data_IF_140904095247
#
_entry.id   IF_140904095247
#
_cell.length_a   1.000
_cell.length_b   1.000
_cell.length_c   1.000
_cell.angle_alpha   90.00
_cell.angle_beta   90.00
_cell.angle_gamma   90.00
#
_symmetry.space_group_name_H-M   'P 1'
#
loop_
_entity.id
_entity.type
_entity.pdbx_description
1 polymer ?
#
# COMPACT_ATOMS: atom_id res chain seq x y z
N UNK A 1 20.72 -13.07 -32.71
CA UNK A 1 19.13 -12.48 -32.93
C UNK A 1 18.30 -13.10 -31.48
N UNK A 2 18.04 -11.72 -30.83
CA UNK A 2 17.20 -12.13 -29.50
C UNK A 2 15.72 -12.73 -30.10
N UNK A 3 15.32 -13.38 -29.61
CA UNK A 3 14.11 -14.14 -30.13
C UNK A 3 13.12 -13.49 -29.27
N UNK A 4 11.83 -12.38 -29.73
CA UNK A 4 11.05 -11.68 -28.91
C UNK A 4 9.93 -12.99 -28.60
N UNK A 5 9.94 -13.03 -26.99
CA UNK A 5 8.82 -13.74 -26.38
C UNK A 5 8.02 -13.13 -26.39
N UNK A 6 6.47 -13.46 -27.44
CA UNK A 6 5.02 -13.18 -27.48
C UNK A 6 4.60 -13.13 -26.55
N UNK A 7 4.65 -12.44 -25.19
CA UNK A 7 3.56 -12.48 -24.05
C UNK A 7 2.38 -11.30 -24.33
N UNK A 8 0.98 -11.46 -24.32
CA UNK A 8 0.44 -10.73 -24.22
C UNK A 8 0.18 -9.48 -23.13
N UNK A 9 0.46 -9.35 -22.54
CA UNK A 9 0.58 -8.69 -21.31
C UNK A 9 1.61 -7.47 -21.14
N UNK A 10 3.11 -8.10 -22.22
CA UNK A 10 4.08 -7.32 -21.85
C UNK A 10 4.12 -5.92 -22.61
N UNK A 11 3.28 -5.83 -23.50
CA UNK A 11 2.57 -4.26 -24.21
C UNK A 11 1.93 -3.35 -23.15
N UNK A 12 1.42 -4.09 -22.49
CA UNK A 12 0.50 -3.30 -21.21
C UNK A 12 0.92 -2.35 -20.75
N UNK A 13 0.95 -1.27 -20.14
CA UNK A 13 1.68 0.16 -19.51
C UNK A 13 1.05 -0.47 -17.69
N UNK A 14 1.19 -0.47 -17.06
CA UNK A 14 0.96 -0.72 -15.07
C UNK A 14 1.03 -1.73 -14.70
N UNK A 15 1.19 -3.45 -15.72
CA UNK A 15 0.83 -4.35 -15.22
C UNK A 15 2.07 -5.37 -14.64
N UNK A 16 2.15 -5.82 -13.95
CA UNK A 16 2.27 -6.59 -12.67
C UNK A 16 3.67 -7.44 -13.93
N UNK A 17 4.99 -7.33 -13.27
CA UNK A 17 6.03 -8.28 -13.42
C UNK A 17 6.58 -9.28 -12.40
N UNK A 18 6.85 -10.51 -13.03
CA UNK A 18 5.48 -12.02 -13.64
C UNK A 18 4.52 -11.48 -13.59
N UNK A 19 3.76 -11.46 -14.65
CA UNK A 19 1.99 -11.05 -14.63
C UNK A 19 1.22 -12.20 -13.85
N UNK A 20 1.93 -13.27 -13.63
CA UNK A 20 0.84 -14.60 -12.49
C UNK A 20 1.16 -14.32 -11.37
N UNK A 21 2.01 -13.71 -11.24
CA UNK A 21 2.53 -13.45 -9.70
C UNK A 21 1.95 -12.51 -8.98
N UNK A 22 0.91 -12.51 -7.88
CA UNK A 22 0.11 -11.62 -7.27
C UNK A 22 0.67 -10.39 -6.41
N UNK A 23 2.11 -11.18 -5.89
CA UNK A 23 2.97 -10.25 -5.13
C UNK A 23 3.92 -9.62 -5.68
N UNK A 24 4.25 -9.32 -7.35
CA UNK A 24 5.11 -8.75 -8.31
C UNK A 24 5.02 -7.21 -7.50
N UNK A 25 6.19 -7.16 -7.06
CA UNK A 25 6.10 -5.05 -6.97
C UNK A 25 6.71 -4.34 -8.26
N UNK A 26 7.39 -5.18 -9.63
CA UNK A 26 7.93 -4.88 -10.86
C UNK A 26 6.27 -4.42 -11.72
N UNK A 27 6.83 -3.30 -12.20
CA UNK A 27 5.37 -3.28 -13.54
C UNK A 27 5.83 -2.92 -15.02
N UNK A 28 5.33 -3.25 -15.83
CA UNK A 28 5.67 -2.81 -16.92
C UNK A 28 5.54 -1.73 -17.42
N UNK A 29 6.63 -1.06 -18.23
CA UNK A 29 6.29 0.61 -18.97
C UNK A 29 7.89 0.06 -19.73
N UNK A 30 6.16 -0.50 -21.14
CA UNK A 30 6.82 -0.82 -21.79
C UNK A 30 7.35 -0.18 -23.73
N UNK A 31 6.86 1.19 -23.83
CA UNK A 31 7.21 2.08 -24.71
C UNK A 31 7.85 3.15 -23.92
N UNK A 32 8.95 3.95 -24.73
CA UNK A 32 9.98 5.08 -24.22
C UNK A 32 8.52 6.17 -23.44
N UNK A 33 7.36 6.62 -23.78
CA UNK A 33 6.25 7.37 -23.81
C UNK A 33 5.89 7.05 -22.32
N UNK A 34 6.06 5.89 -22.05
CA UNK A 34 5.20 5.07 -20.57
C UNK A 34 6.78 5.50 -19.66
N UNK A 35 7.67 5.19 -19.68
CA UNK A 35 9.32 5.72 -19.21
C UNK A 35 9.25 7.14 -18.54
N UNK A 36 8.75 8.20 -19.65
CA UNK A 36 9.05 9.95 -19.80
C UNK A 36 7.37 10.26 -18.92
N UNK A 37 6.48 9.27 -19.29
CA UNK A 37 5.34 9.71 -17.86
C UNK A 37 5.43 9.46 -17.30
N UNK A 38 6.30 8.42 -16.37
CA UNK A 38 6.77 7.76 -15.43
C UNK A 38 7.05 8.98 -14.46
N UNK A 39 8.21 9.88 -15.19
CA UNK A 39 9.48 10.37 -14.42
C UNK A 39 9.20 11.92 -14.42
N UNK A 40 7.94 12.27 -15.41
CA UNK A 40 7.42 13.56 -15.96
C UNK A 40 5.97 13.34 -14.42
N UNK A 41 5.73 12.21 -13.67
CA UNK A 41 4.29 12.21 -13.03
C UNK A 41 2.88 12.62 -13.83
N UNK A 42 3.21 12.36 -14.88
CA UNK A 42 2.06 12.63 -15.73
C UNK A 42 0.55 11.53 -15.17
N UNK A 43 -0.91 11.92 -14.89
CA UNK A 43 -1.50 11.44 -14.38
C UNK A 43 -1.85 10.15 -15.08
N UNK A 44 -2.15 10.38 -16.36
CA UNK A 44 -2.50 9.34 -17.39
C UNK A 44 -1.87 8.11 -17.70
N UNK A 45 -0.22 8.58 -17.02
CA UNK A 45 0.37 6.71 -16.46
C UNK A 45 0.35 5.98 -15.28
N UNK A 46 0.74 7.72 -14.05
CA UNK A 46 0.72 6.99 -12.93
C UNK A 46 -0.93 6.13 -12.62
N UNK A 47 -1.78 6.41 -13.27
CA UNK A 47 -2.90 5.86 -12.92
C UNK A 47 -3.47 4.34 -13.34
N UNK A 48 -2.10 4.28 -14.34
CA UNK A 48 -2.22 2.95 -15.20
C UNK A 48 -1.52 1.79 -13.92
N UNK A 49 -1.03 2.51 -13.19
CA UNK A 49 0.13 1.70 -12.02
C UNK A 49 -0.54 0.75 -10.84
N UNK A 50 -1.21 -0.29 -11.17
CA UNK A 50 -2.00 -1.16 -10.23
C UNK A 50 -0.99 -1.35 -8.91
N UNK A 51 0.25 -1.55 -9.02
CA UNK A 51 1.63 -2.12 -7.46
C UNK A 51 2.75 -1.25 -8.40
N UNK A 52 3.42 -1.02 -7.71
CA UNK A 52 4.84 -0.97 -7.72
C UNK A 52 5.89 -0.74 -6.64
N UNK A 53 6.97 -0.51 -6.92
CA UNK A 53 8.36 0.11 -6.24
C UNK A 53 8.08 1.72 -6.14
N UNK A 54 8.02 2.45 -5.78
CA UNK A 54 8.52 2.46 -4.02
C UNK A 54 7.71 1.31 -3.00
N UNK A 55 7.63 0.66 -1.97
CA UNK A 55 7.22 -0.15 -0.88
C UNK A 55 6.09 0.57 -0.64
N UNK A 56 5.30 1.89 -1.13
CA UNK A 56 4.02 2.24 0.01
C UNK A 56 2.94 2.37 -0.93
N UNK A 57 2.19 1.33 -2.31
CA UNK A 57 1.40 1.18 -2.76
C UNK A 57 0.85 -0.42 -1.71
N UNK A 58 -0.24 -0.02 -1.54
CA UNK A 58 -0.58 -1.01 -0.44
C UNK A 58 -0.67 -2.66 -0.96
N UNK A 59 -0.57 -3.41 -0.68
CA UNK A 59 -1.10 -4.70 -1.60
C UNK A 59 -2.54 -4.70 -1.84
N UNK A 60 -2.96 -5.58 -2.69
CA UNK A 60 -4.78 -5.56 -2.93
C UNK A 60 -5.08 -6.34 -1.64
N UNK A 61 -4.31 -7.70 -1.63
CA UNK A 61 -4.72 -8.64 -0.09
C UNK A 61 -5.03 -7.55 0.68
N UNK A 62 -4.13 -6.59 1.34
CA UNK A 62 -4.66 -6.21 2.65
C UNK A 62 -5.78 -5.50 2.29
N UNK A 63 -6.32 -4.64 1.35
CA UNK A 63 -7.30 -3.83 1.28
C UNK A 63 -8.17 -5.24 1.18
N UNK A 64 -8.46 -6.06 0.83
CA UNK A 64 -9.64 -6.93 1.00
C UNK A 64 -9.65 -7.59 2.36
N UNK A 65 -8.76 -7.30 2.97
CA UNK A 65 -8.58 -8.17 4.58
C UNK A 65 -9.54 -6.91 5.45
N UNK A 66 -8.94 -5.28 5.20
CA UNK A 66 -9.64 -4.72 5.69
C UNK A 66 -11.21 -4.53 5.53
N UNK A 67 -11.24 -4.49 4.09
CA UNK A 67 -13.29 -4.89 3.76
C UNK A 67 -13.64 -5.70 4.39
N UNK A 68 -13.22 -6.98 4.41
CA UNK A 68 -13.68 -7.95 5.42
C UNK A 68 -14.00 -7.75 6.45
N UNK A 69 -12.98 -7.03 7.22
CA UNK A 69 -12.96 -6.99 8.48
C UNK A 69 -14.10 -5.62 8.71
N UNK A 70 -14.15 -4.87 8.08
CA UNK A 70 -15.23 -3.66 7.71
C UNK A 70 -16.50 -4.18 8.28
N UNK A 71 -16.81 -5.70 6.90
CA UNK A 71 -18.26 -5.65 6.86
C UNK A 71 -18.48 -6.93 7.69
N UNK A 72 -17.77 -7.78 8.16
CA UNK A 72 -17.73 -9.17 9.64
C UNK A 72 -17.46 -8.61 10.62
N UNK A 73 -16.50 -7.95 11.07
CA UNK A 73 -16.19 -7.22 12.12
C UNK A 73 -16.58 -5.98 12.99
N UNK A 74 -17.51 -5.27 11.77
CA UNK A 74 -17.81 -4.12 11.87
C UNK A 74 -17.25 -2.85 12.39
N UNK A 75 -15.45 -2.88 11.98
CA UNK A 75 -14.55 -1.87 12.20
C UNK A 75 -14.35 -0.87 11.39
N UNK A 76 -15.34 0.06 11.47
CA UNK A 76 -15.20 1.12 10.92
C UNK A 76 -13.95 2.14 11.47
N UNK A 77 -13.43 2.05 12.24
CA UNK A 77 -12.30 2.71 12.79
C UNK A 77 -11.11 2.67 11.79
N UNK A 78 -10.05 3.40 12.09
CA UNK A 78 -8.48 2.62 11.53
C UNK A 78 -8.07 1.45 11.50
N UNK A 79 -7.58 0.76 10.69
CA UNK A 79 -6.96 -0.59 11.23
C UNK A 79 -5.82 -0.61 10.12
N UNK A 80 -4.77 -1.31 10.91
CA UNK A 80 -3.25 -2.01 10.56
C UNK A 80 -3.52 -3.70 10.58
N UNK A 81 -2.99 -3.76 8.83
CA UNK A 81 -2.33 -5.77 9.39
C UNK A 81 -1.02 -5.43 9.22
N UNK A 82 -0.64 -6.07 10.52
CA UNK A 82 1.02 -6.12 11.16
C UNK A 82 1.84 -7.61 10.76
N UNK A 83 2.64 -7.76 10.94
CA UNK A 83 3.08 -9.22 10.58
C UNK A 83 3.27 -9.64 12.10
N UNK A 84 2.95 -9.47 13.06
CA UNK A 84 2.69 -9.85 14.34
C UNK A 84 2.36 -8.78 15.60
N UNK A 85 1.66 -9.86 16.90
CA UNK A 85 1.21 -9.21 17.82
C UNK A 85 2.21 -8.07 18.64
N UNK A 86 3.43 -9.08 18.64
CA UNK A 86 4.94 -8.44 19.06
C UNK A 86 5.21 -7.43 18.67
N UNK A 87 4.91 -6.91 17.07
CA UNK A 87 5.47 -5.62 16.14
C UNK A 87 3.81 -4.89 16.60
N UNK A 88 2.80 -5.19 16.63
CA UNK A 88 1.65 -4.43 17.28
C UNK A 88 1.98 -3.82 18.66
N UNK A 89 2.25 -4.33 19.34
CA UNK A 89 2.64 -3.88 20.71
C UNK A 89 3.95 -3.22 20.76
N UNK A 90 4.48 -3.19 19.78
CA UNK A 90 5.88 -2.45 19.65
C UNK A 90 5.02 -0.74 19.27
N UNK A 91 4.70 -1.22 18.37
CA UNK A 91 3.85 -0.17 17.58
C UNK A 91 2.75 1.07 19.16
N UNK A 92 2.23 0.56 19.59
CA UNK A 92 1.09 1.08 21.03
C UNK A 92 1.86 1.86 21.89
N UNK A 93 2.94 0.35 21.88
CA UNK A 93 3.54 1.20 22.85
C UNK A 93 5.03 2.41 22.53
N UNK A 94 5.45 2.52 21.83
CA UNK A 94 5.87 3.51 20.51
C UNK A 94 5.61 4.56 20.40
N UNK A 95 4.28 4.43 20.04
CA UNK A 95 3.25 6.04 20.26
C UNK A 95 2.69 6.35 21.28
N UNK A 96 2.78 5.59 22.09
CA UNK A 96 2.02 5.72 23.56
C UNK A 96 0.36 5.90 23.06
N UNK A 97 0.01 4.89 22.65
CA UNK A 97 -1.56 4.91 21.83
C UNK A 97 -2.48 4.23 22.99
N UNK A 98 -3.45 4.91 23.20
CA UNK A 98 -4.46 5.02 24.75
C UNK A 98 -5.66 4.15 24.21
N UNK A 99 -6.44 3.96 23.07
CA UNK A 99 -7.26 3.09 23.13
C UNK A 99 -6.48 2.20 21.46
N UNK A 100 -6.83 1.20 21.85
CA UNK A 100 -6.30 0.41 20.57
C UNK A 100 -6.93 -1.21 20.66
N UNK A 101 -6.77 -1.99 19.83
CA UNK A 101 -7.49 -3.63 20.13
C UNK A 101 -6.22 -4.15 18.61
N UNK A 102 -6.19 -5.22 19.38
CA UNK A 102 -5.70 -6.11 18.74
C UNK A 102 -5.81 -7.43 18.22
N UNK A 103 -6.38 -7.63 16.89
CA UNK A 103 -7.38 -8.88 16.65
C UNK A 103 -6.19 -9.63 15.79
N UNK A 104 -6.49 -11.24 16.36
CA UNK A 104 -5.49 -12.33 15.82
C UNK A 104 -6.87 -13.27 15.19
N UNK A 105 -6.43 -13.09 14.01
CA UNK A 105 -7.31 -14.26 13.53
C UNK A 105 -6.88 -14.72 12.29
N UNK A 106 -7.54 -15.88 11.38
CA UNK A 106 -6.78 -16.54 10.27
C UNK A 106 -4.90 -16.91 10.02
N UNK A 107 -4.56 -16.45 11.17
CA UNK A 107 -2.77 -15.99 11.14
C UNK A 107 -2.69 -15.05 10.85
N UNK A 108 -3.98 -13.72 10.68
CA UNK A 108 -3.37 -12.05 10.13
C UNK A 108 -4.01 -11.47 11.56
N UNK A 109 -2.36 -10.58 11.55
CA UNK A 109 -2.57 -9.86 12.99
C UNK A 109 -3.22 -7.95 12.39
N UNK A 110 -4.38 -7.51 12.64
CA UNK A 110 -4.80 -6.71 12.65
C UNK A 110 -4.89 -5.51 14.22
N UNK A 111 -3.74 -4.76 13.96
CA UNK A 111 -4.18 -3.14 15.00
C UNK A 111 -5.13 -2.37 14.34
N UNK A 112 -6.35 -2.21 15.11
CA UNK A 112 -7.30 -1.49 15.39
C UNK A 112 -6.92 -0.09 16.20
N UNK A 113 -7.09 1.23 15.64
CA UNK A 113 -6.96 2.32 16.49
C UNK A 113 -7.90 3.37 16.10
N UNK A 114 -8.86 3.77 17.46
CA UNK A 114 -10.38 4.51 16.99
C UNK A 114 -10.25 5.93 16.26
N UNK A 115 -8.83 6.50 16.88
CA UNK A 115 -8.67 7.94 16.88
C UNK A 115 -7.69 7.46 16.08
N UNK A 116 -7.36 8.20 14.76
CA UNK A 116 -6.10 8.58 13.99
C UNK A 116 -5.27 9.60 14.39
N UNK A 117 -5.74 10.68 14.31
CA UNK A 117 -5.72 12.09 14.89
C UNK A 117 -4.42 12.23 15.48
N UNK A 118 -4.39 11.22 16.76
CA UNK A 118 -3.14 11.39 17.91
C UNK A 118 -2.11 10.57 16.80
N UNK A 119 -2.05 9.76 16.12
CA UNK A 119 -1.29 8.96 15.23
C UNK A 119 -0.73 9.78 14.17
N UNK A 120 -1.50 10.68 13.28
CA UNK A 120 -0.73 11.70 12.46
C UNK A 120 0.16 12.68 13.00
N UNK A 121 -0.47 13.16 14.25
CA UNK A 121 0.74 14.53 15.41
C UNK A 121 1.93 13.32 14.95
N UNK A 122 1.96 12.69 15.78
CA UNK A 122 2.79 11.82 16.28
C UNK A 122 4.06 11.76 14.90
N UNK A 123 3.25 10.31 13.74
CA UNK A 123 3.69 10.33 12.96
C UNK A 123 4.80 11.25 12.30
N UNK A 124 3.89 12.81 11.84
CA UNK A 124 4.79 14.09 11.46
C UNK A 124 5.70 14.34 12.24
N UNK A 125 5.77 14.22 13.66
CA UNK A 125 6.50 14.56 14.33
C UNK A 125 7.36 13.33 14.51
N UNK A 126 7.86 12.30 13.98
CA UNK A 126 8.52 11.16 14.04
C UNK A 126 9.38 11.07 12.95
N UNK A 127 8.81 11.40 11.42
CA UNK A 127 9.21 11.32 10.46
C UNK A 127 9.29 12.88 9.17
N UNK A 128 10.44 13.65 9.83
CA UNK A 128 10.28 15.08 8.80
C UNK A 128 11.50 14.64 7.38
N UNK A 129 10.19 13.98 6.51
CA UNK A 129 10.98 13.64 5.16
C UNK A 129 9.96 13.95 4.49
N UNK A 130 9.83 14.62 3.22
CA UNK A 130 9.17 15.27 1.99
C UNK A 130 8.03 14.30 1.26
N UNK A 131 8.98 12.90 1.48
CA UNK A 131 8.52 11.63 0.74
C UNK A 131 7.13 10.83 1.46
N UNK A 132 7.00 11.57 2.89
CA UNK A 132 5.74 10.54 3.55
C UNK A 132 4.38 11.34 3.59
N UNK A 133 4.91 13.22 2.96
CA UNK A 133 3.74 14.01 2.64
C UNK A 133 2.71 13.54 1.26
N UNK A 134 4.09 13.08 0.42
CA UNK A 134 2.97 12.89 -0.74
C UNK A 134 2.28 11.63 -0.65
N UNK A 135 2.82 10.43 -0.01
CA UNK A 135 2.29 9.13 0.17
C UNK A 135 0.84 9.64 0.70
N UNK A 136 0.68 10.53 2.24
CA UNK A 136 -0.39 10.80 2.83
C UNK A 136 -2.07 11.33 1.60
N UNK A 137 -1.27 12.59 0.61
CA UNK A 137 -1.76 12.95 -0.55
C UNK A 137 -2.34 12.16 -1.45
N UNK A 138 -1.26 11.02 -1.58
CA UNK A 138 -1.39 10.21 -2.77
C UNK A 138 -3.08 9.19 -2.04
N UNK A 139 -2.51 8.82 -1.09
CA UNK A 139 -3.60 7.85 -0.96
C UNK A 139 -5.73 9.16 -0.55
N UNK A 140 -4.79 10.27 -0.33
CA UNK A 140 -6.07 11.51 0.14
C UNK A 140 -6.97 11.20 -1.69
N UNK A 141 -6.03 11.15 -2.47
CA UNK A 141 -6.56 11.76 -4.08
C UNK A 141 -6.84 10.24 -4.72
N UNK A 142 -6.58 9.46 -4.52
CA UNK A 142 -7.04 8.02 -5.07
C UNK A 142 -7.77 7.30 -4.62
N UNK A 143 -9.04 7.83 -3.70
CA UNK A 143 -10.03 7.24 -3.20
C UNK A 143 -10.95 8.09 -3.34
#
# INVERSE_FOLDING_TARGET
MLKEINEPHRTLCGERIPFENIHAVSVSLPQLSDVIGYEEKRTETLSRLKSGYPRFVAHSYIARILDYNRDTKKINTPQFIISSKKAANWIVQKFSIQNFEIIEDEGITTLVIPDLKDLEKKFFLSFNTPDVLLLLEWQRTSF
#
